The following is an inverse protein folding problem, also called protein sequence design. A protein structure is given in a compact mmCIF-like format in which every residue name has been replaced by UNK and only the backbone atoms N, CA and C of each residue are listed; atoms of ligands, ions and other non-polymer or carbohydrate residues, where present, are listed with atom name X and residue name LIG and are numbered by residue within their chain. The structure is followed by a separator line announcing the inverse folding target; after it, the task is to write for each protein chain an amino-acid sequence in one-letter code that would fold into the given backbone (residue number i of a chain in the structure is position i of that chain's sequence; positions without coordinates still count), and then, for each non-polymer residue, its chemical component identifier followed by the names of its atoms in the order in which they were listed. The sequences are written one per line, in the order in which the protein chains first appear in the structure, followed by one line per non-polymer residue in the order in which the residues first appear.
data_IF_088579906639
#
_entry.id   IF_088579906639
#
_cell.length_a   1.000
_cell.length_b   1.000
_cell.length_c   1.000
_cell.angle_alpha   90.00
_cell.angle_beta   90.00
_cell.angle_gamma   90.00
#
_symmetry.space_group_name_H-M   'P 1'
#
loop_
_entity.id
_entity.type
_entity.pdbx_description
1 polymer ?
#
# COMPACT_ATOMS: atom_id res chain seq x y z
N UNK A 1 11.48 -26.24 -5.33
CA UNK A 1 10.61 -25.29 -4.84
C UNK A 1 11.14 -24.14 -3.87
N UNK A 2 11.08 -22.84 -4.12
CA UNK A 2 11.35 -21.87 -3.38
C UNK A 2 10.74 -21.54 -2.17
N UNK A 3 11.71 -21.47 -1.06
CA UNK A 3 10.96 -20.93 0.41
C UNK A 3 11.02 -19.78 0.45
N UNK A 4 10.62 -19.39 1.40
CA UNK A 4 10.21 -17.90 1.98
C UNK A 4 12.01 -17.34 2.81
N UNK A 5 12.05 -18.27 3.40
CA UNK A 5 13.76 -17.98 3.55
C UNK A 5 14.78 -17.79 2.37
N UNK A 6 14.96 -18.72 1.67
CA UNK A 6 15.44 -18.56 0.56
C UNK A 6 15.23 -16.97 -0.41
N UNK A 7 14.22 -16.65 -0.81
CA UNK A 7 13.87 -15.42 -1.83
C UNK A 7 14.17 -14.44 -0.47
N UNK A 8 14.18 -14.21 0.63
CA UNK A 8 14.58 -13.21 1.54
C UNK A 8 16.11 -13.21 2.35
N UNK A 9 16.49 -14.17 2.01
CA UNK A 9 18.21 -14.21 2.48
C UNK A 9 18.84 -12.96 2.44
N UNK A 10 18.63 -12.22 1.26
CA UNK A 10 19.50 -10.73 1.04
C UNK A 10 19.04 -9.79 2.47
N UNK A 11 17.81 -9.76 2.70
CA UNK A 11 17.59 -8.73 3.56
C UNK A 11 18.11 -8.74 4.52
N UNK A 12 18.23 -10.17 4.75
CA UNK A 12 19.34 -10.54 6.25
C UNK A 12 20.55 -9.57 6.08
N UNK A 13 20.71 -8.98 7.40
CA UNK A 13 21.52 -7.89 7.64
C UNK A 13 21.26 -6.52 7.65
N UNK A 14 19.96 -6.11 6.76
CA UNK A 14 19.29 -5.11 7.29
C UNK A 14 18.54 -5.36 8.34
N UNK A 15 17.34 -6.34 8.20
CA UNK A 15 17.00 -6.72 9.34
C UNK A 15 17.55 -7.88 9.75
N UNK A 16 17.11 -8.39 11.21
CA UNK A 16 17.42 -9.43 12.02
C UNK A 16 16.52 -10.98 11.27
N UNK A 17 16.60 -12.20 11.03
CA UNK A 17 16.08 -13.00 11.41
C UNK A 17 14.88 -12.95 11.52
N UNK A 18 14.17 -12.65 13.44
CA UNK A 18 13.52 -12.44 13.98
C UNK A 18 12.40 -11.28 13.33
N UNK A 19 12.95 -10.15 12.67
CA UNK A 19 12.69 -8.61 12.23
C UNK A 19 11.33 -9.03 10.56
N UNK A 20 12.77 -10.27 10.34
CA UNK A 20 12.06 -10.54 8.48
C UNK A 20 10.70 -11.70 8.98
N UNK A 21 10.94 -12.51 10.29
CA UNK A 21 9.68 -13.39 10.65
C UNK A 21 8.75 -12.74 11.06
N UNK A 22 8.76 -11.33 11.81
CA UNK A 22 7.76 -10.22 12.09
C UNK A 22 7.32 -9.58 10.31
N UNK A 23 7.94 -9.64 9.71
CA UNK A 23 7.61 -9.07 8.38
C UNK A 23 6.64 -10.13 7.37
N UNK A 24 6.82 -11.17 7.48
CA UNK A 24 6.50 -12.78 7.08
C UNK A 24 5.01 -12.75 7.47
N UNK A 25 4.54 -12.47 9.02
CA UNK A 25 2.96 -11.85 9.54
C UNK A 25 2.58 -10.64 9.81
N UNK A 26 3.48 -9.84 8.91
CA UNK A 26 2.70 -8.62 8.94
C UNK A 26 1.67 -8.38 7.67
N UNK A 27 0.60 -7.58 8.09
CA UNK A 27 -0.75 -6.91 7.36
C UNK A 27 -0.14 -5.77 6.61
N UNK A 28 0.11 -4.91 5.52
CA UNK A 28 -0.21 -3.51 5.11
C UNK A 28 -1.26 -3.08 4.10
N UNK A 29 -2.15 -2.43 4.26
CA UNK A 29 -2.93 -1.59 3.82
C UNK A 29 -2.29 -0.88 2.88
N UNK A 30 -2.89 -0.52 1.45
CA UNK A 30 -2.25 1.09 0.26
C UNK A 30 -3.31 1.27 0.12
N UNK A 31 -3.66 2.28 0.40
CA UNK A 31 -4.81 3.10 -0.22
C UNK A 31 -4.04 4.02 -1.41
N UNK A 32 -4.46 3.72 -2.80
CA UNK A 32 -3.90 4.27 -3.88
C UNK A 32 -2.87 3.56 -4.93
N UNK A 33 -2.68 3.15 -5.78
CA UNK A 33 -1.55 2.44 -6.35
C UNK A 33 -1.10 3.23 -7.84
N UNK A 34 -1.60 4.57 -7.79
CA UNK A 34 -0.92 4.94 -8.49
C UNK A 34 0.78 5.18 -8.48
N UNK A 35 1.27 6.42 -9.33
CA UNK A 35 2.63 6.62 -9.49
C UNK A 35 3.67 6.66 -7.94
N UNK A 36 3.21 6.76 -6.32
CA UNK A 36 3.46 6.31 -5.09
C UNK A 36 3.33 5.03 -4.54
N UNK A 37 1.64 4.74 -4.69
CA UNK A 37 1.32 3.32 -4.13
C UNK A 37 2.15 2.18 -4.56
N UNK A 38 2.28 2.17 -5.87
CA UNK A 38 2.38 1.25 -6.57
C UNK A 38 3.51 0.46 -6.19
N UNK A 39 5.37 1.49 -6.41
CA UNK A 39 5.78 1.13 -5.88
C UNK A 39 6.17 0.95 -4.69
N UNK A 40 5.55 1.61 -3.41
CA UNK A 40 5.46 1.06 -2.06
C UNK A 40 5.11 -0.23 -1.94
N UNK A 41 4.48 -0.89 -2.99
CA UNK A 41 3.77 -1.97 -2.51
C UNK A 41 4.28 -2.86 -3.22
N UNK A 42 5.12 -2.83 -4.00
CA UNK A 42 6.35 -3.21 -4.94
C UNK A 42 7.46 -3.75 -3.89
N UNK A 43 7.71 -2.42 -2.91
CA UNK A 43 8.95 -2.73 -2.29
C UNK A 43 8.58 -2.95 -0.68
N UNK A 44 7.63 -3.47 -0.31
CA UNK A 44 6.95 -4.27 0.65
C UNK A 44 6.84 -5.47 0.12
N UNK A 45 6.63 -6.27 -0.79
CA UNK A 45 6.03 -7.73 -1.42
C UNK A 45 7.53 -7.95 -1.39
N UNK A 46 8.51 -7.09 -2.05
CA UNK A 46 10.00 -7.48 -2.11
C UNK A 46 11.03 -7.56 -0.66
N UNK A 47 10.05 -6.58 0.02
CA UNK A 47 10.61 -6.67 2.25
C UNK A 47 10.08 -7.84 2.50
N UNK A 48 9.20 -9.35 1.64
CA UNK A 48 8.45 -9.75 2.26
C UNK A 48 7.44 -9.60 3.61
N UNK A 49 6.09 -8.90 3.91
CA UNK A 49 5.17 -8.62 3.96
C UNK A 49 4.76 -9.52 3.59
N UNK A 50 3.75 -10.14 4.40
CA UNK A 50 2.89 -11.36 4.63
C UNK A 50 1.34 -11.03 4.04
N UNK A 51 1.02 -10.04 4.40
CA UNK A 51 -0.29 -9.51 3.84
C UNK A 51 -0.07 -8.08 3.44
N UNK A 52 -0.99 -8.43 1.38
CA UNK A 52 -0.70 -6.64 1.39
C UNK A 52 -2.33 -6.49 0.94
N UNK A 53 -3.14 -5.48 1.21
CA UNK A 53 -4.14 -5.40 1.08
C UNK A 53 -4.43 -3.97 0.01
N UNK A 54 -4.91 -3.92 -1.51
CA UNK A 54 -4.83 -2.93 -2.35
C UNK A 54 -5.86 -2.36 -2.55
N UNK A 55 -6.12 -1.26 -2.07
CA UNK A 55 -7.34 -0.42 -2.48
C UNK A 55 -7.23 0.41 -3.41
N UNK A 56 -7.68 0.54 -4.84
CA UNK A 56 -8.04 1.59 -5.83
C UNK A 56 -8.92 1.40 -6.90
N UNK A 57 -9.64 2.61 -6.95
CA UNK A 57 -11.02 2.51 -7.99
C UNK A 57 -10.38 2.74 -9.48
N UNK A 58 -9.47 3.38 -9.98
CA UNK A 58 -9.11 3.67 -10.75
C UNK A 58 -8.94 2.57 -12.38
N UNK A 59 -8.82 2.80 -13.00
CA UNK A 59 -8.13 1.88 -14.01
C UNK A 59 -7.17 2.46 -14.78
N UNK A 60 -5.87 1.88 -15.10
CA UNK A 60 -5.11 2.06 -16.18
C UNK A 60 -5.44 2.77 -17.63
N UNK A 61 -4.88 4.14 -17.91
CA UNK A 61 -5.12 4.64 -18.73
C UNK A 61 -2.87 4.94 -19.44
N UNK A 62 -3.49 5.74 -20.74
CA UNK A 62 -1.88 5.41 -21.68
C UNK A 62 -1.00 6.61 -21.32
N UNK A 63 -1.38 7.89 -20.15
CA UNK A 63 -0.90 8.29 -19.69
C UNK A 63 -0.04 8.09 -18.57
N UNK A 64 -0.48 6.94 -17.50
CA UNK A 64 0.19 6.28 -16.47
C UNK A 64 1.32 5.21 -16.59
N UNK A 65 1.39 5.08 -17.65
CA UNK A 65 2.71 4.39 -18.42
C UNK A 65 4.30 5.14 -18.18
N UNK A 66 3.77 6.41 -18.28
CA UNK A 66 5.45 6.76 -17.65
C UNK A 66 5.69 6.78 -16.62
N UNK A 67 5.06 6.69 -15.47
CA UNK A 67 5.08 6.68 -13.63
C UNK A 67 4.51 5.71 -12.91
N UNK A 68 3.55 4.73 -13.51
CA UNK A 68 2.66 4.08 -12.71
C UNK A 68 3.11 2.21 -12.95
N UNK A 69 3.38 1.98 -11.88
CA UNK A 69 4.16 0.11 -12.37
C UNK A 69 3.45 -0.77 -12.66
N UNK A 70 2.13 -0.51 -12.42
CA UNK A 70 1.31 -1.62 -13.10
C UNK A 70 0.95 -1.18 -14.10
N UNK A 71 0.97 0.04 -15.33
CA UNK A 71 0.83 0.66 -16.38
C UNK A 71 1.74 0.36 -17.35
N UNK A 72 1.36 -0.68 -18.36
CA UNK A 72 1.70 -1.53 -19.50
C UNK A 72 0.73 -1.51 -20.68
N UNK A 73 1.39 -1.62 -21.48
CA UNK A 73 0.60 -1.53 -23.03
C UNK A 73 -0.30 -2.90 -22.63
N UNK A 74 -0.49 -3.83 -22.19
CA UNK A 74 -0.84 -4.85 -21.89
C UNK A 74 -1.75 -4.54 -20.81
N UNK A 75 -1.91 -3.88 -19.79
CA UNK A 75 -2.74 -3.54 -18.71
C UNK A 75 -3.62 -2.50 -18.65
N UNK A 76 -3.22 -2.06 -19.86
CA UNK A 76 -4.23 -0.61 -19.81
C UNK A 76 -5.98 -1.10 -20.20
N UNK A 77 -6.07 -0.04 -19.71
CA UNK A 77 -8.32 -0.72 -19.31
C UNK A 77 -8.69 -1.63 -18.38
N UNK A 78 -7.73 -2.17 -17.56
CA UNK A 78 -8.02 -2.83 -16.19
C UNK A 78 -7.80 -1.97 -15.03
N UNK A 79 -8.23 -2.51 -14.25
CA UNK A 79 -8.25 -1.90 -12.84
C UNK A 79 -6.59 -1.88 -12.42
N UNK A 80 -6.11 -0.91 -11.68
CA UNK A 80 -4.68 -0.81 -10.90
C UNK A 80 -4.53 -1.36 -9.63
N UNK A 81 -5.63 -2.17 -8.72
CA UNK A 81 -5.68 -2.76 -7.67
C UNK A 81 -5.47 -4.14 -8.23
N UNK A 82 -5.95 -4.24 -9.39
CA UNK A 82 -5.85 -6.05 -9.79
C UNK A 82 -4.73 -6.29 -10.43
N UNK A 83 -4.73 -5.15 -11.41
CA UNK A 83 -2.80 -5.68 -12.18
C UNK A 83 -1.83 -5.74 -10.77
N UNK A 84 -1.61 -4.29 -9.75
CA UNK A 84 -0.80 -4.61 -8.78
C UNK A 84 -1.08 -5.94 -8.01
N UNK A 85 -2.36 -6.25 -7.99
CA UNK A 85 -2.10 -7.31 -6.80
C UNK A 85 -1.47 -9.08 -7.47
N UNK A 86 -2.01 -8.96 -9.08
CA UNK A 86 -1.26 -9.71 -10.13
C UNK A 86 0.52 -9.64 -9.81
N UNK A 87 1.35 -8.60 -9.85
CA UNK A 87 2.81 -8.00 -9.76
C UNK A 87 2.88 -8.82 -8.53
N UNK A 88 2.07 -8.63 -7.91
CA UNK A 88 2.77 -8.40 -5.80
C UNK A 88 2.73 -10.15 -5.69
N UNK A 89 2.31 -11.05 -6.41
CA UNK A 89 1.92 -12.22 -6.01
C UNK A 89 2.77 -12.84 -7.08
N UNK A 90 3.09 -12.43 -7.97
CA UNK A 90 4.68 -12.96 -9.02
C UNK A 90 5.69 -12.56 -8.29
N UNK A 91 6.08 -11.15 -7.70
CA UNK A 91 7.04 -11.24 -6.50
C UNK A 91 7.25 -11.84 -5.58
N UNK A 92 6.34 -12.14 -4.67
CA UNK A 92 6.05 -12.78 -3.53
C UNK A 92 4.92 -14.00 -3.42
N UNK A 93 5.29 -15.09 -3.80
CA UNK A 93 4.33 -16.21 -3.96
C UNK A 93 3.93 -16.69 -2.26
N UNK A 94 4.48 -15.85 -1.41
CA UNK A 94 4.08 -16.49 0.12
C UNK A 94 3.14 -15.52 0.69
N UNK A 95 2.64 -14.28 0.02
CA UNK A 95 1.97 -13.24 0.54
C UNK A 95 0.94 -13.84 0.17
N UNK A 96 -0.61 -13.14 1.19
CA UNK A 96 -2.04 -13.34 0.57
C UNK A 96 -1.91 -11.44 0.10
N UNK A 97 -2.49 -11.75 -0.71
CA UNK A 97 -3.08 -10.57 -1.72
C UNK A 97 -4.12 -10.33 -1.81
N UNK A 98 -4.92 -9.19 -1.23
CA UNK A 98 -6.27 -8.42 -1.22
C UNK A 98 -6.43 -7.73 -2.08
N UNK A 99 -7.66 -7.23 -3.06
CA UNK A 99 -7.88 -6.07 -3.37
C UNK A 99 -9.33 -5.81 -3.01
N UNK A 100 -9.67 -4.24 -3.59
CA UNK A 100 -10.43 -3.45 -2.99
C UNK A 100 -10.32 -2.52 -4.56
N UNK A 101 -11.51 -2.57 -5.70
CA UNK A 101 -11.56 -2.02 -6.36
C UNK A 101 -12.26 -1.09 -6.85
N UNK A 102 -13.13 -0.59 -5.64
CA UNK A 102 -13.72 0.85 -5.47
C UNK A 102 -13.43 1.08 -4.25
N UNK A 103 -13.41 2.67 -4.49
CA UNK A 103 -13.20 3.38 -3.64
C UNK A 103 -14.03 3.46 -2.17
N UNK A 104 -13.74 3.11 -0.70
CA UNK A 104 -14.35 3.18 0.20
C UNK A 104 -15.16 4.46 0.51
N UNK A 105 -16.35 4.26 0.62
CA UNK A 105 -17.39 5.40 0.77
C UNK A 105 -18.21 5.51 2.36
N UNK A 106 -17.82 4.52 2.90
CA UNK A 106 -18.19 4.26 4.58
C UNK A 106 -17.18 4.01 5.35
N UNK A 107 -17.61 4.10 6.73
CA UNK A 107 -16.23 3.62 7.45
C UNK A 107 -16.39 2.26 7.60
N UNK A 108 -17.29 1.81 7.95
CA UNK A 108 -17.34 0.07 7.73
C UNK A 108 -15.86 -0.72 7.00
N UNK A 109 -16.33 0.19 5.43
CA UNK A 109 -15.52 -0.16 4.57
C UNK A 109 -13.91 -0.08 4.65
N UNK A 110 -13.54 1.22 5.20
CA UNK A 110 -12.29 1.14 5.96
C UNK A 110 -11.69 0.58 6.77
N UNK A 111 -12.79 0.01 7.61
CA UNK A 111 -12.85 -0.72 8.80
C UNK A 111 -12.07 -2.08 8.71
N UNK A 112 -13.22 -2.51 7.68
CA UNK A 112 -13.02 -4.26 7.12
C UNK A 112 -11.20 -4.04 6.19
N UNK A 113 -10.85 -2.94 4.97
CA UNK A 113 -9.91 -2.28 4.79
C UNK A 113 -8.56 -2.55 5.51
N UNK A 114 -8.26 -1.70 6.67
CA UNK A 114 -7.37 -1.92 8.02
C UNK A 114 -7.27 -2.80 8.98
N UNK A 115 -8.30 -3.85 9.21
CA UNK A 115 -8.82 -4.46 10.34
C UNK A 115 -7.46 -5.31 10.41
N UNK A 116 -6.81 -5.77 11.45
CA UNK A 116 -5.50 -6.32 11.74
C UNK A 116 -4.11 -6.16 10.82
N UNK A 117 -4.26 -5.24 10.08
CA UNK A 117 -3.38 -4.24 9.34
C UNK A 117 -2.08 -3.57 10.94
N UNK A 118 -0.48 -3.90 10.13
CA UNK A 118 0.20 -3.11 11.15
C UNK A 118 0.38 -1.93 10.92
N UNK A 119 0.21 -1.29 9.47
CA UNK A 119 0.75 -0.28 8.95
C UNK A 119 -0.05 -0.11 7.83
N UNK A 120 -0.72 1.34 7.61
CA UNK A 120 -1.45 2.18 6.32
C UNK A 120 -0.10 2.74 5.69
N UNK A 121 -0.34 2.87 4.33
CA UNK A 121 -0.45 3.68 3.70
C UNK A 121 -0.96 4.44 2.60
N UNK A 122 -0.89 5.39 2.48
CA UNK A 122 -2.03 6.44 1.69
C UNK A 122 -1.16 7.37 0.98
N UNK A 123 -1.41 6.84 -0.24
CA UNK A 123 -1.17 7.14 -1.68
C UNK A 123 -2.05 7.63 -2.01
N UNK A 124 -3.75 7.92 -1.81
CA UNK A 124 -4.22 8.74 -2.32
C UNK A 124 -4.41 9.70 -3.01
N UNK A 125 -4.36 10.64 -4.41
CA UNK A 125 -4.65 11.75 -4.78
C UNK A 125 -4.96 12.57 -4.06
N UNK A 126 -4.69 14.06 -4.77
CA UNK A 126 -5.15 15.23 -3.89
C UNK A 126 -6.53 15.71 -4.37
N UNK A 127 -6.98 15.03 -5.41
CA UNK A 127 -8.65 14.91 -5.57
C UNK A 127 -9.44 14.36 -4.53
N UNK A 128 -9.14 12.98 -3.96
CA UNK A 128 -9.67 11.74 -3.47
C UNK A 128 -9.32 12.33 -2.00
N UNK A 129 -9.53 13.75 -1.65
CA UNK A 129 -9.20 14.49 -0.23
C UNK A 129 -9.89 14.12 0.58
N UNK A 130 -11.10 13.92 0.85
CA UNK A 130 -12.60 13.44 1.15
C UNK A 130 -11.91 11.73 1.87
N UNK A 131 -11.54 10.90 0.84
CA UNK A 131 -11.46 9.54 1.37
C UNK A 131 -9.55 9.17 2.45
N UNK A 132 -9.30 10.16 1.76
CA UNK A 132 -7.97 10.84 3.10
C UNK A 132 -8.01 10.70 4.29
N UNK A 133 -9.39 11.87 4.57
CA UNK A 133 -9.42 12.44 5.78
C UNK A 133 -10.49 11.27 6.65
N UNK A 134 -11.53 10.44 5.86
CA UNK A 134 -11.70 9.01 6.21
C UNK A 134 -10.46 7.81 6.56
N UNK A 135 -10.24 7.89 5.57
CA UNK A 135 -8.49 6.53 6.14
C UNK A 135 -8.15 7.09 7.14
N UNK A 136 -7.62 8.22 7.09
CA UNK A 136 -6.73 8.66 8.60
C UNK A 136 -7.57 8.67 9.69
N UNK A 137 -8.75 9.45 9.56
CA UNK A 137 -9.41 9.07 10.99
C UNK A 137 -9.61 8.04 11.29
N UNK A 138 -10.13 6.97 10.38
CA UNK A 138 -10.54 4.94 10.85
C UNK A 138 -8.88 4.45 11.58
N UNK A 139 -8.01 5.04 10.86
CA UNK A 139 -6.42 3.97 11.16
C UNK A 139 -6.52 4.70 12.59
N UNK A 140 -6.25 5.96 12.77
CA UNK A 140 -5.96 6.70 13.95
C UNK A 140 -7.05 5.58 15.23
N UNK A 141 -8.33 5.88 15.21
CA UNK A 141 -9.24 5.28 16.09
C UNK A 141 -8.77 3.64 16.16
N UNK A 142 -8.11 2.79 15.56
CA UNK A 142 -7.24 1.58 15.84
C UNK A 142 -5.95 1.38 16.04
N UNK A 143 -5.64 3.04 16.34
CA UNK A 143 -4.06 2.80 16.71
C UNK A 143 -2.92 2.57 16.05
N UNK A 144 -3.32 3.14 14.42
CA UNK A 144 -2.52 2.49 13.31
C UNK A 144 -1.63 4.09 12.95
N UNK A 145 -0.76 3.75 12.70
CA UNK A 145 0.80 4.55 12.00
C UNK A 145 -0.28 5.25 10.31
N UNK A 146 0.22 5.65 9.79
CA UNK A 146 -0.30 6.07 8.41
C UNK A 146 0.90 6.76 7.63
N UNK A 147 1.37 6.25 6.66
CA UNK A 147 2.82 6.66 5.70
C UNK A 147 2.04 7.33 5.13
N UNK A 148 2.34 9.43 4.35
CA UNK A 148 1.67 9.61 3.35
C UNK A 148 2.83 10.44 2.60
N UNK A 149 2.97 10.08 1.76
CA UNK A 149 4.46 10.88 0.73
C UNK A 149 3.48 11.48 -0.38
N UNK A 150 2.57 12.51 -0.74
CA UNK A 150 2.53 13.42 -1.53
C UNK A 150 3.17 14.17 -1.75
N UNK A 151 3.02 14.15 -3.25
CA UNK A 151 4.35 14.95 -4.35
C UNK A 151 4.23 16.02 -4.83
N UNK A 152 4.91 17.43 -4.13
CA UNK A 152 4.66 18.57 -4.23
C UNK A 152 5.39 19.18 -5.60
N UNK A 153 5.46 19.19 -6.95
CA UNK A 153 6.14 19.58 -7.84
C UNK A 153 7.29 18.75 -8.32
N UNK A 154 8.52 18.89 -8.09
CA UNK A 154 10.04 18.42 -7.98
C UNK A 154 10.61 17.95 -6.59
N UNK A 155 9.15 18.36 -5.83
CA UNK A 155 9.82 17.71 -4.15
C UNK A 155 9.46 16.42 -3.61
N UNK A 156 10.11 15.87 -2.51
CA UNK A 156 9.78 14.72 -2.08
C UNK A 156 8.90 15.30 -0.31
N UNK A 157 8.37 14.60 -0.09
CA UNK A 157 7.86 14.40 1.37
C UNK A 157 7.71 13.04 1.85
N UNK A 158 7.84 12.88 3.14
CA UNK A 158 7.00 11.44 3.78
C UNK A 158 6.53 12.18 5.20
N UNK A 159 5.34 11.70 5.54
CA UNK A 159 4.50 12.20 6.96
C UNK A 159 4.25 10.97 7.18
N UNK A 160 4.95 11.01 8.64
CA UNK A 160 4.31 9.64 9.27
C UNK A 160 3.51 10.15 10.61
N UNK A 161 1.75 9.81 10.12
CA UNK A 161 0.96 10.22 11.00
C UNK A 161 1.06 8.98 12.55
N UNK A 162 1.52 9.59 13.51
CA UNK A 162 1.33 8.69 14.92
C UNK A 162 -0.44 8.38 14.98
N UNK A 163 -0.95 7.54 15.86
CA UNK A 163 -2.52 7.80 16.30
C UNK A 163 -2.51 8.13 16.97
N UNK A 164 -1.34 8.77 18.59
CA UNK A 164 -1.58 9.81 19.38
C UNK A 164 -1.16 11.04 18.72
N UNK A 165 -0.36 11.66 17.74
CA UNK A 165 -0.08 12.33 17.27
C UNK A 165 -0.93 14.04 16.61
N UNK A 166 -0.65 14.86 16.29
CA UNK A 166 -1.59 15.86 15.67
C UNK A 166 -2.36 14.90 14.39
N UNK A 167 -3.69 15.40 14.58
CA UNK A 167 -4.68 14.94 13.37
C UNK A 167 -3.96 15.80 11.77
N UNK A 168 -4.47 14.62 10.56
CA UNK A 168 -4.53 14.93 9.65
C UNK A 168 -5.22 16.80 9.28
N UNK A 169 -6.38 16.99 9.54
CA UNK A 169 -7.26 18.06 9.48
C UNK A 169 -6.66 18.99 10.47
N UNK A 170 -5.73 18.90 11.20
CA UNK A 170 -5.08 19.81 12.10
C UNK A 170 -3.58 20.17 11.72
N UNK A 171 -3.13 19.73 10.43
CA UNK A 171 -2.37 19.88 9.56
C UNK A 171 -2.03 20.72 8.35
#
# INVERSE_FOLDING_TARGET
METYENVYLRNIGLFTSEEQRKLKTAAVAVAGVGGVGSYQAVALARQGIGELRIMDPGIFDAPDMNRQYGAMKSTIGRNKAEVTAEILREINPFATVKTYTAAARTASEIDGFIEDCSLVVDAIDYAGFHHKQLLHSRSRSRGLYVLSSPIPGFGATLMVFDPNGMKMEEF
#
